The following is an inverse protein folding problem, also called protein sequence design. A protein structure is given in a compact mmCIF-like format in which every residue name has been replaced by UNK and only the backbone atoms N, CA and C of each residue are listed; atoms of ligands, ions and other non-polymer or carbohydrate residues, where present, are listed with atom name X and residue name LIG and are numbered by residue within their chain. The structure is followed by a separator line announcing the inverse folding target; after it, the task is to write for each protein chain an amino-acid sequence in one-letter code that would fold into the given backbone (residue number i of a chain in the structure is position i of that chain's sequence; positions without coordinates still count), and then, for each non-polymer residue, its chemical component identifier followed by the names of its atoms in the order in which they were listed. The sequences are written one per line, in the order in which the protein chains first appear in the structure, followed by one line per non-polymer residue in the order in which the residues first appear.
data_IF_769065782492
#
_entry.id   IF_769065782492
#
_cell.length_a   1.000
_cell.length_b   1.000
_cell.length_c   1.000
_cell.angle_alpha   90.00
_cell.angle_beta   90.00
_cell.angle_gamma   90.00
#
_symmetry.space_group_name_H-M   'P 1'
#
loop_
_entity.id
_entity.type
_entity.pdbx_description
1 polymer ?
#
# COMPACT_ATOMS: atom_id res chain seq x y z
N UNK A 1 -11.27 8.56 6.23
CA UNK A 1 -10.31 8.73 5.57
C UNK A 1 -9.43 7.65 5.56
N UNK A 2 -8.89 6.74 4.38
CA UNK A 2 -8.02 5.50 4.22
C UNK A 2 -6.40 6.31 4.49
N UNK A 3 -5.96 5.19 5.41
CA UNK A 3 -4.25 4.99 5.40
C UNK A 3 -3.44 4.39 4.79
N UNK A 4 -2.71 4.31 3.10
CA UNK A 4 -1.75 3.92 2.98
C UNK A 4 -0.63 3.71 3.13
N UNK A 5 -0.22 2.48 3.73
CA UNK A 5 0.76 1.81 4.72
C UNK A 5 2.05 0.99 3.51
N UNK A 6 2.92 1.73 3.40
CA UNK A 6 4.18 1.00 2.80
C UNK A 6 5.32 0.81 3.59
N UNK A 7 5.79 -0.45 3.30
CA UNK A 7 6.70 -1.00 4.51
C UNK A 7 7.88 -1.71 3.83
N UNK A 8 9.14 -1.64 3.93
CA UNK A 8 10.37 -2.37 3.58
C UNK A 8 10.29 -3.65 4.39
N UNK A 9 10.46 -4.97 3.65
CA UNK A 9 10.45 -5.71 4.73
C UNK A 9 11.37 -6.56 5.09
N UNK A 10 12.45 -5.52 4.54
CA UNK A 10 14.29 -5.60 5.28
C UNK A 10 14.49 -5.23 6.22
N UNK A 11 14.35 -3.50 6.22
CA UNK A 11 14.65 -2.84 6.75
C UNK A 11 13.46 -2.24 7.89
N UNK A 12 12.57 -2.61 7.45
CA UNK A 12 11.32 -2.03 8.38
C UNK A 12 11.27 -0.40 7.87
N UNK A 13 11.64 -0.08 7.09
CA UNK A 13 11.24 1.49 6.53
C UNK A 13 9.88 1.60 6.50
N UNK A 14 8.84 2.46 6.84
CA UNK A 14 7.62 2.53 6.99
C UNK A 14 7.16 4.10 5.99
N UNK A 15 6.83 4.15 5.12
CA UNK A 15 5.64 5.31 4.69
C UNK A 15 4.47 5.40 4.93
N UNK A 16 3.60 6.54 5.78
CA UNK A 16 2.09 6.27 5.16
C UNK A 16 1.71 7.74 5.04
N UNK A 17 0.62 7.14 4.33
CA UNK A 17 -0.33 8.43 3.45
C UNK A 17 -1.67 8.46 3.90
N UNK A 18 -2.23 9.49 4.15
CA UNK A 18 -3.70 9.75 3.70
C UNK A 18 -4.12 10.02 2.74
N UNK A 19 -4.45 8.92 1.95
CA UNK A 19 -5.41 9.05 0.71
C UNK A 19 -6.83 9.80 0.78
N UNK A 20 -7.61 10.56 -0.49
CA UNK A 20 -8.45 11.05 -0.24
C UNK A 20 -9.83 9.83 -0.49
N UNK A 21 -9.36 8.80 -1.42
CA UNK A 21 -9.99 7.55 -1.48
C UNK A 21 -9.28 6.24 -1.44
N UNK A 22 -9.96 4.96 -1.32
CA UNK A 22 -9.66 3.39 -1.47
C UNK A 22 -9.38 3.51 -3.23
N UNK A 23 -9.49 4.30 -4.37
CA UNK A 23 -9.66 4.26 -5.67
C UNK A 23 -8.32 3.76 -5.75
N UNK A 24 -8.02 3.30 -7.75
CA UNK A 24 -6.65 2.93 -8.08
C UNK A 24 -6.19 4.39 -8.22
N UNK A 25 -6.49 4.92 -8.65
CA UNK A 25 -5.54 6.78 -8.81
C UNK A 25 -5.22 7.19 -7.61
N UNK A 26 -5.99 7.08 -6.30
CA UNK A 26 -5.56 7.54 -4.91
C UNK A 26 -4.08 6.88 -4.41
N UNK A 27 -4.69 5.51 -5.10
CA UNK A 27 -3.07 4.13 -4.25
C UNK A 27 -1.91 4.23 -5.35
N UNK A 28 -2.38 4.61 -6.45
CA UNK A 28 -1.17 4.44 -7.46
C UNK A 28 0.10 5.89 -6.88
N UNK A 29 -0.64 7.41 -6.88
CA UNK A 29 -0.18 8.46 -6.30
C UNK A 29 0.43 8.31 -5.17
N UNK A 30 -0.02 7.37 -3.64
CA UNK A 30 0.40 7.49 -2.80
C UNK A 30 1.96 6.63 -2.99
N UNK A 31 1.68 5.59 -3.63
CA UNK A 31 2.82 4.04 -4.10
C UNK A 31 3.81 5.55 -5.50
N UNK A 32 3.55 6.14 -5.84
CA UNK A 32 4.95 6.91 -6.28
C UNK A 32 5.45 8.12 -5.33
N UNK A 33 4.52 8.91 -4.83
CA UNK A 33 5.15 9.66 -3.53
C UNK A 33 5.62 8.91 -2.86
N UNK A 34 5.60 7.55 -2.33
CA UNK A 34 6.56 7.00 -1.36
C UNK A 34 7.71 6.40 -1.88
N UNK A 35 7.85 6.19 -3.32
CA UNK A 35 9.31 5.88 -4.10
C UNK A 35 10.05 7.20 -3.96
N UNK A 36 8.79 7.87 -4.47
CA UNK A 36 9.86 9.72 -3.69
C UNK A 36 10.72 10.07 -2.45
N UNK A 37 9.84 9.65 -1.67
CA UNK A 37 10.43 10.07 -0.57
C UNK A 37 11.20 8.77 0.21
N UNK A 38 11.56 7.58 -0.42
CA UNK A 38 12.03 6.33 -0.13
C UNK A 38 13.57 6.69 -0.80
N UNK A 39 13.69 7.75 -1.92
CA UNK A 39 14.39 8.05 -3.34
C UNK A 39 14.53 6.29 -4.13
N UNK A 40 14.18 5.44 -4.05
CA UNK A 40 14.32 4.01 -4.37
C UNK A 40 12.99 3.57 -4.45
N UNK A 41 12.99 2.55 -6.26
CA UNK A 41 11.81 1.73 -6.35
C UNK A 41 12.14 0.18 -6.13
N UNK A 42 11.48 -0.51 -5.12
CA UNK A 42 11.33 -1.97 -4.95
C UNK A 42 11.82 -2.76 -6.07
N UNK A 43 12.20 -4.13 -6.25
CA UNK A 43 12.02 -4.97 -7.38
C UNK A 43 10.66 -5.39 -7.35
N UNK A 44 10.38 -5.83 -6.42
CA UNK A 44 8.98 -6.40 -5.64
C UNK A 44 8.05 -5.72 -5.02
N UNK A 45 6.69 -4.86 -5.03
CA UNK A 45 5.89 -4.38 -4.46
C UNK A 45 5.07 -5.37 -4.05
N UNK A 46 4.88 -5.78 -2.45
CA UNK A 46 3.61 -6.98 -2.33
C UNK A 46 2.08 -5.77 -1.96
N UNK A 47 1.14 -6.42 -2.78
CA UNK A 47 -0.18 -5.65 -2.95
C UNK A 47 -1.09 -6.60 -2.13
N UNK A 48 -1.83 -6.17 -1.14
CA UNK A 48 -2.79 -6.76 0.28
C UNK A 48 -4.21 -7.06 -0.95
N UNK A 49 -4.50 -6.03 -1.36
CA UNK A 49 -6.00 -6.40 -1.97
C UNK A 49 -6.33 -6.82 -3.39
N UNK A 50 -6.69 -7.77 -3.81
CA UNK A 50 -6.63 -8.31 -4.97
C UNK A 50 -8.08 -7.28 -5.75
N UNK A 51 -8.67 -7.05 -5.36
CA UNK A 51 -10.15 -5.84 -5.83
C UNK A 51 -9.67 -4.68 -6.48
N UNK A 52 -8.74 -3.85 -5.75
CA UNK A 52 -9.12 -2.85 -6.53
C UNK A 52 -7.58 -2.89 -7.35
N UNK A 53 -6.89 -3.85 -7.15
CA UNK A 53 -5.19 -4.10 -7.99
C UNK A 53 -5.59 -5.04 -8.68
N UNK A 54 -6.31 -6.10 -8.99
CA UNK A 54 -6.79 -6.93 -10.10
C UNK A 54 -8.03 -6.78 -10.31
N UNK A 55 -8.46 -7.29 -11.55
CA UNK A 55 -9.44 -7.06 -12.58
C UNK A 55 -10.11 -8.35 -12.51
N UNK A 56 -9.54 -9.37 -12.24
CA UNK A 56 -10.48 -10.83 -12.20
C UNK A 56 -9.20 -11.33 -11.30
N UNK A 57 -10.03 -12.20 -10.23
CA UNK A 57 -9.63 -13.82 -9.05
C UNK A 57 -9.70 -14.63 -10.43
N UNK A 58 -8.98 -14.85 -10.89
CA UNK A 58 -8.83 -16.55 -11.60
C UNK A 58 -7.97 -17.33 -10.50
N UNK A 59 -8.34 -18.27 -10.02
CA UNK A 59 -8.41 -19.65 -9.25
C UNK A 59 -6.52 -18.95 -8.88
N UNK A 60 -6.49 -19.26 -7.37
CA UNK A 60 -4.67 -19.35 -7.18
C UNK A 60 -3.72 -17.58 -6.87
N UNK A 61 -2.59 -17.53 -7.63
CA UNK A 61 -1.74 -16.36 -7.47
C UNK A 61 -2.21 -15.53 -8.78
N UNK A 62 -2.86 -16.20 -9.57
CA UNK A 62 -3.28 -15.72 -11.35
C UNK A 62 -4.21 -14.72 -10.95
N UNK A 63 -3.89 -13.33 -10.64
CA UNK A 63 -4.75 -12.23 -10.67
C UNK A 63 -4.17 -11.15 -11.21
N UNK A 64 -5.59 -10.90 -12.75
CA UNK A 64 -5.02 -10.10 -13.33
C UNK A 64 -5.05 -8.84 -13.44
N UNK A 65 -3.55 -8.23 -13.06
CA UNK A 65 -3.35 -7.08 -12.89
C UNK A 65 -4.10 -5.78 -13.56
N UNK A 66 -4.88 -5.30 -12.90
CA UNK A 66 -5.06 -3.79 -13.75
C UNK A 66 -4.44 -3.51 -14.18
N UNK A 67 -4.50 -2.57 -15.47
CA UNK A 67 -4.19 -1.87 -16.45
C UNK A 67 -2.59 -1.04 -15.80
N UNK A 68 -3.95 0.62 -15.33
CA UNK A 68 -3.55 1.42 -14.58
C UNK A 68 -1.76 1.00 -13.70
N UNK A 69 -2.19 0.19 -12.73
CA UNK A 69 -0.66 -0.80 -11.83
C UNK A 69 -0.02 -1.73 -12.93
N UNK A 70 -0.37 -2.14 -14.21
CA UNK A 70 0.64 -2.76 -14.72
C UNK A 70 1.98 -1.84 -15.94
N UNK A 71 0.98 -0.66 -16.03
CA UNK A 71 1.71 0.80 -16.82
C UNK A 71 2.39 1.03 -15.49
N UNK A 72 1.96 1.50 -14.25
CA UNK A 72 2.85 1.53 -13.18
C UNK A 72 4.17 0.74 -13.15
N UNK A 73 3.99 -0.63 -12.84
CA UNK A 73 5.09 -1.41 -12.79
C UNK A 73 5.64 -1.25 -13.61
N UNK A 74 5.70 -0.68 -15.47
CA UNK A 74 6.56 -1.18 -17.04
C UNK A 74 7.04 -0.21 -16.57
N UNK A 75 6.90 1.08 -15.81
CA UNK A 75 7.48 2.61 -15.98
C UNK A 75 8.46 2.56 -14.61
N UNK A 76 8.45 1.67 -13.73
CA UNK A 76 9.32 1.63 -12.81
C UNK A 76 9.82 0.41 -12.74
N UNK A 77 9.98 -0.02 -13.04
CA UNK A 77 10.61 -1.58 -14.05
C UNK A 77 10.38 -2.30 -12.28
N UNK A 78 9.35 -2.70 -11.75
CA UNK A 78 9.30 -3.56 -10.73
C UNK A 78 8.04 -4.52 -10.59
N UNK A 79 8.16 -5.52 -10.30
CA UNK A 79 7.12 -6.85 -10.47
C UNK A 79 6.02 -6.70 -8.84
N UNK A 80 4.83 -6.37 -9.35
CA UNK A 80 3.75 -6.49 -8.45
C UNK A 80 3.20 -7.64 -8.07
N UNK A 81 3.43 -8.17 -7.20
CA UNK A 81 3.05 -9.20 -6.25
C UNK A 81 1.54 -9.15 -5.51
N UNK A 82 1.19 -10.03 -5.47
CA UNK A 82 0.07 -10.20 -4.59
C UNK A 82 -0.15 -11.66 -3.62
N UNK A 83 -0.81 -11.10 -2.36
CA UNK A 83 -0.71 -11.70 -1.52
C UNK A 83 -1.71 -13.18 -1.50
N UNK A 84 -1.71 -14.47 -1.58
CA UNK A 84 -2.66 -15.20 -2.06
C UNK A 84 -3.77 -15.22 -0.35
N UNK A 85 -5.29 -15.11 -0.80
CA UNK A 85 -5.89 -14.51 -0.38
C UNK A 85 -6.87 -15.48 1.09
N UNK A 86 -5.56 -16.53 1.26
CA UNK A 86 -5.94 -17.49 2.06
C UNK A 86 -4.73 -17.55 2.85
N UNK A 87 -3.87 -17.36 3.05
CA UNK A 87 -2.43 -17.61 3.75
C UNK A 87 -2.64 -16.52 4.96
N UNK A 88 -2.19 -16.54 5.86
CA UNK A 88 -2.11 -14.95 6.74
C UNK A 88 -0.81 -14.81 6.90
N UNK A 89 0.35 -16.02 7.15
CA UNK A 89 1.94 -16.15 6.94
C UNK A 89 2.35 -14.96 5.96
N UNK A 90 1.40 -14.34 4.92
CA UNK A 90 2.37 -13.67 3.93
C UNK A 90 2.42 -12.37 4.44
N UNK A 91 2.00 -11.59 5.44
CA UNK A 91 1.77 -10.36 5.61
C UNK A 91 2.72 -10.11 7.43
N UNK A 92 3.17 -10.98 8.02
CA UNK A 92 3.12 -10.55 9.96
C UNK A 92 3.90 -9.41 9.84
N UNK A 93 5.20 -8.93 8.94
CA UNK A 93 5.52 -7.30 9.21
C UNK A 93 4.44 -6.76 9.15
N UNK A 94 3.95 -6.20 7.92
CA UNK A 94 2.82 -5.22 7.68
C UNK A 94 2.51 -5.08 8.59
N UNK A 95 1.81 -6.16 9.28
CA UNK A 95 0.41 -6.49 10.43
C UNK A 95 1.35 -5.38 11.94
N UNK A 96 2.28 -6.43 11.94
CA UNK A 96 3.41 -5.19 13.13
C UNK A 96 3.23 -4.02 12.73
N UNK A 97 3.92 -3.44 11.47
CA UNK A 97 3.77 -1.92 11.45
C UNK A 97 2.46 -1.46 11.62
N UNK A 98 1.35 -1.89 11.16
CA UNK A 98 0.12 -0.91 11.71
C UNK A 98 -0.31 -1.17 12.90
N UNK A 99 0.31 -2.10 13.54
CA UNK A 99 -0.15 -1.74 15.02
C UNK A 99 0.85 -1.08 15.64
N UNK A 100 2.08 -1.00 15.24
CA UNK A 100 3.17 0.00 15.56
C UNK A 100 2.56 1.36 15.14
N UNK A 101 1.62 1.50 14.11
CA UNK A 101 2.12 3.07 13.70
C UNK A 101 0.85 3.77 14.26
N UNK A 102 -0.30 2.67 14.61
CA UNK A 102 -1.36 3.00 15.76
C UNK A 102 -1.31 3.37 16.76
N UNK A 103 -0.34 2.82 17.29
CA UNK A 103 -0.15 3.10 18.84
C UNK A 103 0.87 3.75 19.17
N UNK A 104 2.06 4.36 18.21
CA UNK A 104 3.04 5.44 18.42
C UNK A 104 2.48 6.89 17.96
N UNK A 105 1.12 6.94 16.75
CA UNK A 105 0.86 7.60 16.04
C UNK A 105 -0.82 8.04 15.80
N UNK A 106 -1.68 7.59 16.09
CA UNK A 106 -2.73 7.60 16.33
C UNK A 106 -2.99 7.24 17.92
N UNK A 107 -2.78 7.65 18.90
CA UNK A 107 -3.08 7.56 20.35
C UNK A 107 -2.81 8.69 21.00
N UNK A 108 -3.30 9.70 21.08
CA UNK A 108 -4.65 9.41 20.97
C UNK A 108 -5.31 9.15 19.99
N UNK A 109 -6.46 9.08 19.43
CA UNK A 109 -6.78 9.01 18.21
C UNK A 109 -7.02 10.57 17.95
N UNK A 110 -6.59 10.53 16.83
CA UNK A 110 -6.98 12.43 16.17
C UNK A 110 -8.49 12.14 15.39
N UNK A 111 -8.96 13.22 16.75
CA UNK A 111 -10.53 13.48 15.85
C UNK A 111 -9.98 14.61 14.94
N UNK A 112 -9.58 14.67 13.64
CA UNK A 112 -10.04 15.27 12.34
C UNK A 112 -11.15 15.42 11.92
N UNK A 113 -11.91 16.48 11.28
CA UNK A 113 -12.78 16.58 10.22
C UNK A 113 -12.95 16.10 9.28
N UNK A 114 -11.76 16.75 8.55
CA UNK A 114 -11.02 16.52 7.09
C UNK A 114 -9.86 16.70 6.95
N UNK A 115 -8.82 15.79 5.51
CA UNK A 115 -7.86 16.11 5.66
C UNK A 115 -6.91 16.96 5.43
N UNK A 116 -7.63 18.48 5.57
CA UNK A 116 -6.71 19.88 5.76
C UNK A 116 -6.62 20.07 7.28
N UNK A 117 -7.72 19.38 8.11
CA UNK A 117 -7.40 19.48 9.20
C UNK A 117 -6.44 18.55 9.82
N UNK A 118 -6.10 17.48 9.23
CA UNK A 118 -5.05 16.24 9.31
C UNK A 118 -3.39 16.66 9.14
N UNK A 119 -3.17 17.52 8.51
CA UNK A 119 -1.96 18.01 7.44
C UNK A 119 -1.63 19.08 8.17
N UNK A 120 -2.17 19.89 8.46
CA UNK A 120 -1.95 21.19 9.40
C UNK A 120 -1.19 21.22 10.28
#
# INVERSE_FOLDING_TARGET
MSILLITWAYSGAVFAMALPSEKTEAILQGTVNAFELFGYVPRELWLDNPKTVAQAIQHGRQCELNPKHKTLASHYNFSPTFCMAARGNGKPHVEGRVKWLKRNWATPVLKVKDLNEFIA
#
